data_IF_632020842379
#
_entry.id   IF_632020842379
#
_cell.length_a   1.000
_cell.length_b   1.000
_cell.length_c   1.000
_cell.angle_alpha   90.00
_cell.angle_beta   90.00
_cell.angle_gamma   90.00
#
_symmetry.space_group_name_H-M   'P 1'
#
loop_
_entity.id
_entity.type
_entity.pdbx_description
1 polymer ?
#
# COMPACT_ATOMS: atom_id res chain seq x y z
N UNK A 1 -2.66 3.24 26.55
CA UNK A 1 -2.01 2.76 25.74
C UNK A 1 -1.33 1.66 25.79
N UNK A 2 -1.60 0.77 24.95
CA UNK A 2 -1.38 -0.51 24.57
C UNK A 2 0.15 -0.50 23.25
N UNK A 3 0.60 -1.64 23.40
CA UNK A 3 1.69 -1.96 22.30
C UNK A 3 1.26 -1.55 20.99
N UNK A 4 0.17 -1.74 20.46
CA UNK A 4 -0.52 -1.40 19.47
C UNK A 4 -0.45 0.24 19.09
N UNK A 5 -1.14 0.99 19.95
CA UNK A 5 -1.63 2.51 19.77
C UNK A 5 0.16 2.91 19.62
N UNK A 6 0.98 2.40 20.52
CA UNK A 6 2.44 3.18 20.37
C UNK A 6 3.13 3.04 18.64
N UNK A 7 2.61 1.20 18.34
CA UNK A 7 3.33 1.02 16.97
C UNK A 7 2.56 1.84 16.02
N UNK A 8 1.29 2.21 16.66
CA UNK A 8 0.18 3.23 15.34
C UNK A 8 0.82 4.22 15.41
N UNK A 9 1.28 5.31 16.39
CA UNK A 9 2.04 6.35 16.09
C UNK A 9 3.27 6.48 15.65
N UNK A 10 4.05 5.39 16.01
CA UNK A 10 5.13 5.51 15.37
C UNK A 10 5.58 5.29 13.50
N UNK A 11 4.34 4.48 13.40
CA UNK A 11 4.03 4.31 11.63
C UNK A 11 3.61 6.02 10.92
N UNK A 12 2.69 6.04 12.38
CA UNK A 12 2.46 7.41 11.85
C UNK A 12 3.92 8.99 11.40
N UNK A 13 4.58 8.76 12.52
CA UNK A 13 5.68 9.28 12.45
C UNK A 13 6.81 9.39 11.47
N UNK A 14 6.80 8.04 11.00
CA UNK A 14 7.90 7.40 10.46
C UNK A 14 7.18 7.82 8.96
N UNK A 15 5.97 7.51 8.95
CA UNK A 15 5.03 7.60 7.23
C UNK A 15 5.30 9.12 6.85
N UNK A 16 5.27 9.93 8.27
CA UNK A 16 4.73 12.10 8.22
C UNK A 16 6.84 12.44 7.49
N UNK A 17 7.84 11.61 8.20
CA UNK A 17 9.28 12.27 8.00
C UNK A 17 9.29 11.20 6.08
N UNK A 18 8.95 9.90 6.21
CA UNK A 18 9.55 9.65 4.97
C UNK A 18 8.21 10.70 3.47
N UNK A 19 7.31 10.93 3.84
CA UNK A 19 6.38 12.09 2.96
C UNK A 19 7.28 13.51 2.68
N UNK A 20 7.71 13.85 4.06
CA UNK A 20 8.61 15.11 4.25
C UNK A 20 9.77 14.93 2.65
N UNK A 21 10.17 13.81 3.09
CA UNK A 21 11.45 13.43 1.85
C UNK A 21 10.80 12.27 0.96
N UNK A 22 9.84 12.79 0.50
CA UNK A 22 9.15 12.26 -0.79
C UNK A 22 9.37 10.98 -1.16
N UNK A 23 9.70 10.07 -0.32
CA UNK A 23 9.66 8.33 -0.63
C UNK A 23 8.12 7.93 0.32
N UNK A 24 6.99 8.78 0.88
CA UNK A 24 6.09 8.50 0.84
C UNK A 24 4.74 9.17 0.48
N UNK A 25 3.49 9.15 -0.07
CA UNK A 25 1.98 10.00 -0.51
C UNK A 25 1.35 9.06 0.31
N UNK A 26 -0.19 10.08 0.39
CA UNK A 26 -1.27 9.90 0.60
C UNK A 26 -1.80 9.34 -0.38
N UNK A 27 -2.82 8.97 -0.91
CA UNK A 27 -3.25 8.26 -1.58
C UNK A 27 -5.13 8.02 -1.39
N UNK A 28 -5.95 7.84 -2.59
CA UNK A 28 -7.20 7.88 -1.82
C UNK A 28 -7.61 6.42 -2.19
N UNK A 29 -8.28 5.45 -1.54
CA UNK A 29 -8.61 4.04 -1.58
C UNK A 29 -10.07 4.34 -2.26
N UNK A 30 -10.56 3.77 -3.29
CA UNK A 30 -11.73 3.58 -3.39
C UNK A 30 -12.49 2.09 -3.51
N UNK A 31 -13.29 1.43 -2.53
CA UNK A 31 -14.03 0.36 -3.12
C UNK A 31 -15.09 0.28 -3.85
N UNK A 32 -15.67 -0.81 -4.43
CA UNK A 32 -16.56 -1.12 -5.18
C UNK A 32 -18.05 0.10 -4.64
N UNK A 33 -18.18 0.49 -3.39
CA UNK A 33 -18.76 0.99 -3.07
C UNK A 33 -18.84 2.76 -2.75
N UNK A 34 -17.59 2.98 -4.09
CA UNK A 34 -17.06 4.30 -4.61
C UNK A 34 -16.92 5.11 -3.40
N UNK A 35 -16.90 5.11 -2.17
CA UNK A 35 -16.59 5.82 -1.17
C UNK A 35 -15.22 6.04 -1.05
N UNK A 36 -14.60 6.96 -1.27
CA UNK A 36 -12.84 7.66 -1.40
C UNK A 36 -13.04 7.64 -0.07
N UNK A 37 -11.54 6.79 0.26
CA UNK A 37 -11.10 7.03 1.61
C UNK A 37 -9.48 7.67 1.90
N UNK A 38 -9.02 8.79 2.09
CA UNK A 38 -7.76 9.44 2.12
C UNK A 38 -6.76 8.31 3.07
N UNK A 39 -5.82 7.60 2.12
CA UNK A 39 -4.97 6.28 2.78
C UNK A 39 -3.46 6.50 2.76
N UNK A 40 -2.64 6.41 3.40
CA UNK A 40 -1.31 6.26 3.36
C UNK A 40 -0.95 5.51 2.66
N UNK A 41 0.26 5.71 1.97
CA UNK A 41 0.74 4.26 0.57
C UNK A 41 2.26 4.20 0.81
N UNK A 42 2.81 3.22 0.95
CA UNK A 42 4.58 3.00 0.09
C UNK A 42 4.39 2.44 -1.10
N UNK A 43 4.43 3.03 -2.77
CA UNK A 43 4.58 2.38 -3.73
C UNK A 43 5.98 2.55 -4.21
N UNK A 44 6.32 0.66 -4.05
CA UNK A 44 7.34 0.20 -4.57
C UNK A 44 7.44 -0.45 -5.90
N UNK A 45 8.06 0.93 -6.40
CA UNK A 45 7.92 0.59 -8.43
C UNK A 45 9.67 -0.43 -8.50
N UNK A 46 9.22 -0.94 -10.02
CA UNK A 46 10.10 -2.05 -10.30
C UNK A 46 10.93 -3.01 -9.40
N UNK A 47 9.70 -3.28 -8.33
CA UNK A 47 10.11 -4.49 -7.10
C UNK A 47 9.87 -6.18 -8.05
N UNK A 48 11.41 -6.60 -7.69
CA UNK A 48 11.47 -7.96 -8.38
C UNK A 48 11.49 -9.27 -7.61
N UNK A 49 10.69 -10.04 -7.57
CA UNK A 49 11.14 -11.10 -6.36
C UNK A 49 11.88 -12.00 -7.23
N UNK A 50 13.10 -12.28 -6.80
CA UNK A 50 14.28 -13.29 -6.94
C UNK A 50 13.96 -14.84 -6.05
N UNK A 51 13.12 -15.38 -6.70
CA UNK A 51 13.18 -16.39 -6.17
C UNK A 51 14.53 -17.65 -6.77
N UNK A 52 14.93 -18.68 -5.86
CA UNK A 52 16.14 -19.96 -5.97
C UNK A 52 15.70 -20.67 -7.15
N UNK A 53 14.59 -20.83 -7.65
CA UNK A 53 13.90 -21.86 -8.24
C UNK A 53 13.11 -21.61 -9.48
N UNK A 54 13.64 -20.64 -10.55
CA UNK A 54 12.91 -20.27 -12.03
C UNK A 54 11.51 -19.53 -12.12
N UNK A 55 11.44 -18.79 -11.54
CA UNK A 55 10.13 -17.78 -11.80
C UNK A 55 10.72 -16.53 -12.90
N UNK A 56 10.28 -16.50 -13.45
CA UNK A 56 9.88 -15.60 -14.55
C UNK A 56 10.04 -13.56 -14.22
N UNK A 57 11.30 -13.58 -13.75
CA UNK A 57 11.41 -11.59 -13.61
C UNK A 57 10.53 -11.00 -14.48
N UNK A 58 9.61 -10.19 -13.40
CA UNK A 58 8.66 -9.31 -14.18
C UNK A 58 8.64 -8.19 -13.37
N UNK A 59 8.95 -7.06 -13.69
CA UNK A 59 9.16 -5.59 -12.96
C UNK A 59 7.26 -5.91 -12.39
N UNK A 60 7.06 -5.19 -11.21
CA UNK A 60 5.96 -5.40 -10.98
C UNK A 60 5.74 -4.08 -10.23
N UNK A 61 4.64 -3.47 -9.57
CA UNK A 61 4.44 -2.01 -8.87
C UNK A 61 3.65 -2.81 -7.45
N UNK A 62 4.23 -2.64 -6.53
CA UNK A 62 3.99 -2.84 -4.95
C UNK A 62 3.21 -1.61 -4.31
N UNK A 63 1.99 -2.50 -3.71
CA UNK A 63 1.51 -0.78 -2.91
C UNK A 63 1.14 -1.52 -1.59
N UNK A 64 2.10 -1.09 -0.69
CA UNK A 64 1.59 -0.74 0.80
C UNK A 64 0.67 0.10 1.03
N UNK A 65 -0.27 -0.36 1.81
CA UNK A 65 -1.58 0.10 2.45
C UNK A 65 -1.68 0.30 4.15
N UNK A 66 -1.87 0.97 4.72
CA UNK A 66 -1.60 1.19 6.11
C UNK A 66 -3.14 0.38 6.74
N UNK A 67 -3.35 -0.02 7.45
CA UNK A 67 -4.93 -0.83 8.13
C UNK A 67 -5.21 0.15 9.12
N UNK A 68 -4.42 0.97 9.49
CA UNK A 68 -5.40 1.76 10.12
C UNK A 68 -5.82 3.01 9.53
N UNK A 69 -5.93 2.72 8.49
CA UNK A 69 -6.16 4.04 7.58
C UNK A 69 -7.56 2.89 6.26
N UNK A 70 -7.31 1.70 6.45
CA UNK A 70 -8.11 0.88 5.44
C UNK A 70 -7.91 -0.67 6.17
N UNK A 71 -9.08 -1.21 6.90
CA UNK A 71 -9.12 -1.84 7.61
C UNK A 71 -8.93 -3.46 7.08
N UNK A 72 -10.00 -3.42 5.74
CA UNK A 72 -10.33 -4.37 4.79
C UNK A 72 -9.91 -4.01 3.88
N UNK A 73 -8.70 -4.21 3.13
CA UNK A 73 -8.67 -3.90 1.54
C UNK A 73 -8.55 -4.76 0.89
N UNK A 74 -9.06 -4.53 -0.18
CA UNK A 74 -10.01 -5.99 -1.29
C UNK A 74 -9.33 -5.74 -2.47
N UNK A 75 -9.28 -6.63 -3.39
CA UNK A 75 -9.17 -7.07 -4.58
C UNK A 75 -10.06 -6.06 -5.32
N UNK A 76 -9.56 -5.41 -6.60
CA UNK A 76 -10.15 -4.76 -7.55
C UNK A 76 -10.26 -3.34 -6.87
N UNK A 77 -10.20 -2.72 -5.77
CA UNK A 77 -9.99 -1.72 -5.21
C UNK A 77 -9.62 -0.86 -5.78
N UNK A 78 -9.32 0.53 -5.66
CA UNK A 78 -8.64 1.50 -6.58
C UNK A 78 -8.00 2.21 -5.83
N UNK A 79 -6.70 2.77 -6.10
CA UNK A 79 -5.61 3.54 -5.22
C UNK A 79 -5.01 4.65 -6.17
N UNK A 80 -6.17 5.83 -5.76
CA UNK A 80 -5.66 7.24 -6.29
C UNK A 80 -4.49 8.42 -6.00
N UNK A 81 -3.34 8.23 -6.57
CA UNK A 81 -2.24 8.86 -6.06
C UNK A 81 -1.71 10.18 -7.28
N UNK A 82 -2.08 11.60 -7.18
CA UNK A 82 -2.01 12.29 -7.73
C UNK A 82 -2.72 12.04 -9.21
N UNK A 83 -2.43 12.01 -10.26
CA UNK A 83 -2.56 11.79 -11.62
C UNK A 83 -2.63 10.25 -11.76
N UNK A 84 -2.06 9.32 -11.05
CA UNK A 84 -1.86 7.69 -11.12
C UNK A 84 -3.05 6.92 -10.67
N UNK A 85 -3.74 5.72 -11.49
CA UNK A 85 -4.33 4.82 -10.44
C UNK A 85 -3.79 3.65 -11.04
N UNK A 86 -4.31 2.77 -9.77
CA UNK A 86 -3.64 1.75 -9.58
C UNK A 86 -5.15 0.73 -9.30
N UNK A 87 -5.02 -0.78 -9.40
CA UNK A 87 -5.90 -1.47 -9.01
C UNK A 87 -5.50 -2.40 -8.58
N UNK A 88 -5.98 -2.38 -7.29
CA UNK A 88 -5.44 -3.95 -6.30
C UNK A 88 -5.66 -5.27 -7.01
N UNK A 89 -4.58 -5.93 -7.55
CA UNK A 89 -4.71 -7.11 -8.17
C UNK A 89 -4.68 -8.12 -7.19
N UNK A 90 -3.46 -8.58 -6.67
CA UNK A 90 -3.14 -9.92 -5.91
C UNK A 90 -2.59 -9.26 -4.70
N UNK A 91 -2.54 -9.96 -3.24
CA UNK A 91 -2.90 -9.29 -2.23
C UNK A 91 -1.11 -10.17 -2.30
N UNK A 92 -0.03 -9.96 -1.51
CA UNK A 92 1.27 -10.35 -1.23
C UNK A 92 1.76 -10.90 -0.14
N UNK A 93 0.87 -10.31 1.01
CA UNK A 93 0.93 -10.97 2.43
C UNK A 93 0.38 -9.53 3.62
N UNK A 94 0.11 -9.86 4.51
CA UNK A 94 -0.04 -8.23 5.27
C UNK A 94 0.57 -8.56 6.83
N UNK A 95 0.61 -7.85 7.55
CA UNK A 95 1.23 -7.74 8.78
C UNK A 95 0.37 -6.81 9.53
N UNK A 96 0.57 -6.50 11.36
CA UNK A 96 -0.38 -5.85 12.16
C UNK A 96 -0.69 -4.57 11.58
N UNK A 97 0.29 -3.71 10.73
CA UNK A 97 0.11 -2.49 10.39
C UNK A 97 -0.13 -2.16 8.95
N UNK A 98 0.32 -3.07 7.67
CA UNK A 98 0.63 -3.00 6.13
C UNK A 98 -0.37 -3.96 6.11
N UNK A 99 -0.61 -3.93 4.89
CA UNK A 99 -1.36 -4.71 3.88
C UNK A 99 -0.58 -4.68 2.56
N UNK A 100 0.07 -5.24 1.57
CA UNK A 100 0.79 -5.24 1.01
C UNK A 100 0.32 -6.21 -0.80
N UNK A 101 0.17 -5.11 -1.94
CA UNK A 101 -0.35 -5.56 -2.81
C UNK A 101 0.28 -5.52 -3.88
N UNK A 102 0.46 -6.16 -5.42
CA UNK A 102 0.66 -6.47 -6.26
C UNK A 102 -0.42 -5.44 -6.98
N UNK A 103 -0.44 -4.57 -7.76
CA UNK A 103 -0.81 -3.74 -8.57
C UNK A 103 -1.00 -3.41 -10.22
N UNK A 104 -1.89 -3.29 -11.25
CA UNK A 104 -1.86 -2.97 -11.95
C UNK A 104 -2.51 -1.60 -12.43
N UNK A 105 -2.01 -0.81 -13.59
CA UNK A 105 -2.60 0.10 -14.23
C UNK A 105 -4.04 0.02 -14.17
N UNK A 106 -4.76 0.93 -13.80
CA UNK A 106 -6.27 1.45 -14.18
C UNK A 106 -6.29 2.11 -15.40
#
# INVERSE_FOLDING_TARGET
>A
MNQRDTLQALDADLHAAFADAGFAETALYTDRVNTAVPCRVYVDRDAQTFGNFGEVSGARTVVSLFLVDVADPRSKAQIVLGCETFVLDSKLGEDESLSRWVVTRG
#
